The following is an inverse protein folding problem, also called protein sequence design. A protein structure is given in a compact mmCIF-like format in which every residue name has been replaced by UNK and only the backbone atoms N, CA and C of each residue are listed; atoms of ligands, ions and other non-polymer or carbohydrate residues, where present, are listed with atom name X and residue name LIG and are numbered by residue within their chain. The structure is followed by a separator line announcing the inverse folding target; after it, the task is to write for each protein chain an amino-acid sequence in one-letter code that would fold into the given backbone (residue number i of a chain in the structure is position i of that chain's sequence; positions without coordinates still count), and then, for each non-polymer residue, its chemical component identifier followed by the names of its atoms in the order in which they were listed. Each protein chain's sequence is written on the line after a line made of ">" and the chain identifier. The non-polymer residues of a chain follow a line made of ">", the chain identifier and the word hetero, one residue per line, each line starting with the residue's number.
data_IF_827403884488
#
_entry.id   IF_827403884488
#
_cell.length_a   1.000
_cell.length_b   1.000
_cell.length_c   1.000
_cell.angle_alpha   90.00
_cell.angle_beta   90.00
_cell.angle_gamma   90.00
#
_symmetry.space_group_name_H-M   'P 1'
#
loop_
_entity.id
_entity.type
_entity.pdbx_description
1 polymer ?
#
# COMPACT_ATOMS: atom_id res chain seq x y z
N UNK A 1 32.71 52.55 -161.91
CA UNK A 1 32.67 52.57 -163.47
C UNK A 1 32.31 51.57 -164.08
N UNK A 2 30.89 51.25 -164.72
CA UNK A 2 30.69 49.95 -165.58
C UNK A 2 31.57 49.28 -166.36
N UNK A 3 31.67 48.38 -166.96
CA UNK A 3 31.95 48.01 -168.40
C UNK A 3 33.38 47.23 -168.45
N UNK A 4 34.23 46.85 -167.67
CA UNK A 4 35.12 45.71 -168.13
C UNK A 4 35.10 44.60 -167.54
N UNK A 5 33.51 43.61 -167.28
CA UNK A 5 33.45 42.49 -166.42
C UNK A 5 33.14 41.21 -167.33
N UNK A 6 33.38 41.32 -168.39
CA UNK A 6 33.40 39.99 -169.35
C UNK A 6 34.97 39.89 -170.62
N UNK A 7 36.06 40.67 -170.26
CA UNK A 7 37.27 40.07 -170.74
C UNK A 7 38.04 39.07 -169.98
N UNK A 8 38.17 39.53 -168.43
CA UNK A 8 38.86 38.86 -168.09
C UNK A 8 38.39 37.26 -167.45
N UNK A 9 37.28 37.00 -168.15
CA UNK A 9 37.16 35.63 -167.47
C UNK A 9 37.32 35.00 -169.21
N UNK A 10 37.39 35.10 -170.17
CA UNK A 10 38.12 34.78 -171.15
C UNK A 10 39.65 34.39 -170.48
N UNK A 11 40.18 35.03 -170.41
CA UNK A 11 41.70 34.58 -169.71
C UNK A 11 42.03 33.64 -168.68
N UNK A 12 40.90 33.45 -167.75
CA UNK A 12 41.04 32.28 -166.90
C UNK A 12 40.37 30.97 -167.64
N UNK A 13 39.89 31.31 -169.24
CA UNK A 13 39.04 29.92 -169.68
C UNK A 13 40.63 29.61 -170.46
N UNK A 14 41.55 30.80 -171.15
CA UNK A 14 42.71 29.98 -171.97
C UNK A 14 43.43 29.32 -171.44
N UNK A 15 43.96 29.71 -170.02
CA UNK A 15 44.48 29.55 -169.01
C UNK A 15 44.12 27.77 -168.57
N UNK A 16 42.65 27.42 -168.14
CA UNK A 16 42.76 26.55 -168.13
C UNK A 16 43.23 25.22 -169.41
N UNK A 17 43.85 25.84 -170.68
CA UNK A 17 44.05 25.17 -171.82
C UNK A 17 45.10 24.63 -171.76
N UNK A 18 46.08 25.58 -170.88
CA UNK A 18 47.31 25.69 -171.00
C UNK A 18 48.03 24.95 -169.83
N UNK A 19 47.02 23.96 -168.94
CA UNK A 19 47.80 23.04 -168.14
C UNK A 19 47.00 21.75 -168.55
N UNK A 20 47.01 22.15 -169.78
CA UNK A 20 46.47 20.16 -170.32
C UNK A 20 47.21 19.88 -171.57
N UNK A 21 48.25 20.50 -171.74
CA UNK A 21 49.05 20.21 -173.03
C UNK A 21 50.96 20.40 -172.70
N UNK A 22 50.81 20.24 -171.29
CA UNK A 22 52.15 19.66 -171.00
C UNK A 22 51.91 18.24 -170.61
N UNK A 23 52.17 17.79 -171.55
CA UNK A 23 52.47 16.46 -172.55
C UNK A 23 53.67 15.81 -171.19
N UNK A 24 53.35 14.73 -170.36
CA UNK A 24 53.47 13.34 -171.01
C UNK A 24 54.92 12.56 -171.38
N UNK A 25 55.55 13.07 -170.23
CA UNK A 25 56.87 11.41 -170.33
C UNK A 25 56.81 11.43 -168.36
N UNK A 26 55.80 10.36 -168.03
CA UNK A 26 56.52 9.39 -167.34
C UNK A 26 55.47 8.18 -166.80
N UNK A 27 55.12 7.38 -167.37
CA UNK A 27 54.19 6.31 -166.69
C UNK A 27 54.22 5.42 -165.38
N UNK A 28 53.17 5.11 -164.83
CA UNK A 28 52.67 3.86 -164.48
C UNK A 28 52.27 3.77 -162.78
N UNK A 29 51.18 3.27 -162.39
CA UNK A 29 51.20 2.91 -161.53
C UNK A 29 50.09 3.79 -160.32
N UNK A 30 49.15 4.09 -160.51
CA UNK A 30 47.62 4.89 -159.85
C UNK A 30 46.78 3.33 -159.35
N UNK A 31 46.17 2.99 -158.46
CA UNK A 31 44.90 1.87 -158.66
C UNK A 31 43.66 1.99 -159.03
N UNK A 32 42.89 1.55 -160.10
CA UNK A 32 41.66 1.69 -160.85
C UNK A 32 40.61 2.01 -159.46
N UNK A 33 39.55 2.66 -159.92
CA UNK A 33 38.31 2.82 -159.64
C UNK A 33 37.52 2.07 -158.83
N UNK A 34 37.46 0.69 -159.53
CA UNK A 34 37.39 -0.33 -158.75
C UNK A 34 38.08 -1.18 -157.19
N UNK A 35 39.16 -0.85 -157.31
CA UNK A 35 39.72 -1.00 -156.27
C UNK A 35 39.48 0.66 -155.00
N UNK A 36 39.18 1.38 -155.41
CA UNK A 36 38.53 2.63 -154.22
C UNK A 36 36.61 2.02 -154.04
N UNK A 37 36.22 1.62 -155.29
CA UNK A 37 34.54 1.18 -154.82
C UNK A 37 34.87 -0.25 -153.17
N UNK A 38 36.00 -1.04 -153.94
CA UNK A 38 36.50 -2.35 -152.65
C UNK A 38 36.71 -1.50 -151.72
N UNK A 39 37.72 -0.88 -151.42
CA UNK A 39 38.09 -0.19 -149.96
C UNK A 39 36.74 0.55 -149.09
N UNK A 40 35.58 1.67 -150.22
CA UNK A 40 34.93 2.40 -149.54
C UNK A 40 33.54 1.56 -148.84
N UNK A 41 33.52 -0.31 -149.83
CA UNK A 41 32.54 -1.41 -149.63
C UNK A 41 33.41 -2.18 -147.85
N UNK A 42 34.65 -2.05 -148.55
CA UNK A 42 35.24 -2.39 -146.97
C UNK A 42 35.25 -1.54 -145.83
N UNK A 43 35.39 -0.52 -146.23
CA UNK A 43 35.14 0.73 -145.11
C UNK A 43 33.64 0.99 -144.58
N UNK A 44 32.77 0.56 -145.00
CA UNK A 44 31.23 0.02 -144.49
C UNK A 44 30.85 -1.01 -143.94
N UNK A 45 31.42 -1.78 -144.64
CA UNK A 45 31.34 -3.03 -143.66
C UNK A 45 31.70 -3.28 -142.28
N UNK A 46 33.47 -2.22 -142.36
CA UNK A 46 33.99 -2.09 -141.33
C UNK A 46 32.99 -1.19 -140.42
N UNK A 47 33.01 -0.15 -140.73
CA UNK A 47 31.85 0.84 -139.61
C UNK A 47 30.73 -0.28 -139.09
N UNK A 48 29.98 -0.97 -139.88
CA UNK A 48 29.22 -1.67 -139.95
C UNK A 48 29.26 -2.63 -138.52
N UNK A 49 30.37 -3.62 -138.73
CA UNK A 49 31.30 -4.32 -137.62
C UNK A 49 31.21 -3.40 -136.49
N UNK A 50 32.24 -2.30 -136.30
CA UNK A 50 32.14 -1.01 -135.65
C UNK A 50 31.40 -0.97 -135.19
N UNK A 51 30.10 -0.15 -135.70
CA UNK A 51 28.79 -0.03 -134.99
C UNK A 51 28.00 -1.05 -134.39
N UNK A 52 27.84 -2.48 -134.73
CA UNK A 52 27.29 -4.08 -134.41
C UNK A 52 28.26 -3.97 -132.88
N UNK A 53 29.55 -4.06 -133.17
CA UNK A 53 30.76 -4.26 -131.79
C UNK A 53 30.50 -3.17 -130.38
N UNK A 54 30.36 -1.39 -131.56
CA UNK A 54 29.84 -0.60 -129.78
C UNK A 54 28.28 -0.81 -129.28
N UNK A 55 27.52 -1.18 -130.34
CA UNK A 55 26.39 -1.47 -129.72
C UNK A 55 26.21 -2.52 -129.00
N UNK A 56 26.76 -3.78 -129.02
CA UNK A 56 27.28 -4.72 -128.15
C UNK A 56 27.75 -4.50 -126.81
N UNK A 57 28.96 -3.75 -127.18
CA UNK A 57 29.32 -3.39 -125.47
C UNK A 57 28.51 -1.93 -125.26
N UNK A 58 27.92 -1.37 -125.71
CA UNK A 58 26.99 -0.75 -125.48
C UNK A 58 25.45 -1.52 -124.88
N UNK A 59 25.26 -2.43 -125.15
CA UNK A 59 24.20 -3.14 -124.67
C UNK A 59 24.76 -4.05 -123.45
N UNK A 60 26.24 -4.28 -123.33
CA UNK A 60 26.60 -5.29 -122.14
C UNK A 60 27.22 -4.19 -121.53
N UNK A 61 27.21 -3.06 -121.57
CA UNK A 61 27.43 -1.72 -120.41
C UNK A 61 25.54 -1.33 -119.70
N UNK A 62 24.66 -1.48 -120.42
CA UNK A 62 23.74 -1.21 -119.78
C UNK A 62 23.47 -2.50 -119.04
N UNK A 63 23.13 -3.75 -119.71
CA UNK A 63 23.51 -4.79 -118.87
C UNK A 63 23.67 -4.68 -117.39
N UNK A 64 25.07 -4.39 -117.17
CA UNK A 64 26.30 -4.72 -116.58
C UNK A 64 25.58 -2.82 -115.43
N UNK A 65 25.31 -1.81 -115.78
CA UNK A 65 24.54 -0.92 -115.30
C UNK A 65 23.51 -1.40 -114.33
N UNK A 66 22.38 -2.14 -115.15
CA UNK A 66 20.73 -2.39 -114.81
C UNK A 66 21.52 -3.69 -113.57
N UNK A 67 22.55 -4.26 -113.64
CA UNK A 67 23.00 -5.55 -112.86
C UNK A 67 23.17 -5.05 -111.39
N UNK A 68 24.00 -4.01 -111.41
CA UNK A 68 24.85 -3.28 -111.00
C UNK A 68 23.52 -2.60 -109.76
N UNK A 69 22.76 -1.77 -110.33
CA UNK A 69 21.76 -1.00 -109.99
C UNK A 69 20.78 -1.92 -109.16
N UNK A 70 20.20 -3.16 -109.33
CA UNK A 70 19.90 -4.27 -108.56
C UNK A 70 20.51 -5.01 -108.02
N UNK A 71 21.41 -4.94 -107.89
CA UNK A 71 22.63 -5.64 -106.84
C UNK A 71 22.44 -4.30 -105.57
N UNK A 72 22.92 -3.37 -106.22
CA UNK A 72 22.88 -1.74 -105.05
C UNK A 72 21.33 -1.27 -104.55
N UNK A 73 20.48 -2.39 -104.96
CA UNK A 73 19.24 -2.03 -104.31
C UNK A 73 18.58 -2.94 -104.17
N UNK A 74 19.09 -4.29 -104.24
CA UNK A 74 18.59 -5.30 -103.39
C UNK A 74 19.81 -5.43 -101.69
N UNK A 75 21.32 -4.90 -101.92
CA UNK A 75 21.93 -4.40 -100.93
C UNK A 75 21.16 -3.54 -99.86
N UNK A 76 20.58 -2.34 -100.69
CA UNK A 76 19.70 -1.88 -100.03
C UNK A 76 18.67 -1.84 -99.15
N UNK A 77 17.88 -2.75 -99.81
CA UNK A 77 16.95 -3.12 -98.91
C UNK A 77 17.22 -3.91 -97.98
N UNK A 78 18.49 -4.77 -97.90
CA UNK A 78 18.60 -5.55 -96.74
C UNK A 78 19.17 -4.43 -95.93
N UNK A 79 20.26 -3.39 -96.18
CA UNK A 79 20.05 -2.74 -94.79
C UNK A 79 19.64 -2.08 -94.55
N UNK A 80 18.45 -1.92 -95.12
CA UNK A 80 17.39 -1.03 -94.53
C UNK A 80 16.29 -2.34 -93.59
N UNK A 81 15.75 -3.41 -94.06
CA UNK A 81 15.68 -4.41 -93.25
C UNK A 81 16.41 -4.86 -91.85
N UNK A 82 17.49 -5.26 -91.76
CA UNK A 82 18.83 -4.73 -90.74
C UNK A 82 18.98 -3.87 -89.79
N UNK A 83 18.20 -1.98 -90.41
CA UNK A 83 18.09 -1.28 -89.87
C UNK A 83 16.93 -1.10 -89.13
N UNK A 84 16.17 -1.26 -89.82
CA UNK A 84 14.67 -2.31 -88.97
C UNK A 84 14.51 -2.85 -88.13
N UNK A 85 15.08 -4.02 -88.13
CA UNK A 85 15.25 -5.03 -87.23
C UNK A 85 16.31 -3.96 -86.05
N UNK A 86 16.93 -4.05 -85.97
CA UNK A 86 17.90 -3.03 -85.23
C UNK A 86 17.16 -2.27 -84.38
N UNK A 87 16.61 -1.08 -84.77
CA UNK A 87 15.83 -0.38 -84.15
C UNK A 87 14.33 -1.39 -83.23
N UNK A 88 13.64 -1.60 -83.95
CA UNK A 88 12.65 -2.75 -83.34
C UNK A 88 13.33 -3.98 -82.10
N UNK A 89 14.70 -4.13 -81.90
CA UNK A 89 15.55 -4.30 -80.86
C UNK A 89 15.62 -3.71 -80.10
N UNK A 90 16.10 -2.52 -80.25
CA UNK A 90 16.37 -1.28 -79.67
C UNK A 90 15.00 -1.03 -78.87
N UNK A 91 14.22 -0.59 -79.20
CA UNK A 91 12.66 -0.44 -79.00
C UNK A 91 12.37 -1.43 -77.45
N UNK A 92 12.57 -2.57 -78.05
CA UNK A 92 12.07 -3.76 -76.98
C UNK A 92 13.20 -3.80 -76.02
N UNK A 93 14.51 -3.33 -75.74
CA UNK A 93 15.34 -3.17 -75.03
C UNK A 93 14.90 -2.07 -73.88
N UNK A 94 14.51 -1.35 -74.83
CA UNK A 94 14.06 0.11 -73.92
C UNK A 94 12.87 0.21 -73.19
N UNK A 95 12.02 -0.83 -73.36
CA UNK A 95 10.57 -1.19 -73.02
C UNK A 95 10.77 -1.95 -72.02
N UNK A 96 11.66 -2.85 -71.87
CA UNK A 96 12.40 -3.84 -70.90
C UNK A 96 13.15 -3.06 -70.01
N UNK A 97 14.18 -2.07 -70.47
CA UNK A 97 14.56 -1.31 -69.02
C UNK A 97 13.93 -0.61 -68.66
N UNK A 98 12.64 0.04 -68.86
CA UNK A 98 11.93 0.66 -68.43
C UNK A 98 10.91 0.31 -67.15
N UNK A 99 10.84 -1.30 -68.16
CA UNK A 99 9.85 -2.04 -67.13
C UNK A 99 11.17 -2.69 -65.49
N UNK A 100 12.26 -2.94 -66.00
CA UNK A 100 12.91 -3.38 -65.32
C UNK A 100 13.34 -2.14 -63.78
N UNK A 101 13.38 -0.34 -64.37
CA UNK A 101 13.70 0.63 -63.78
C UNK A 101 12.12 0.38 -62.56
N UNK A 102 11.29 0.49 -63.39
CA UNK A 102 10.36 0.85 -62.40
C UNK A 102 10.01 -0.20 -61.26
N UNK A 103 10.75 -1.45 -61.45
CA UNK A 103 11.11 -2.52 -60.73
C UNK A 103 11.64 -2.49 -59.75
N UNK A 104 12.20 -1.75 -59.81
CA UNK A 104 13.81 -1.24 -58.59
C UNK A 104 13.43 -0.01 -58.09
N UNK A 105 12.66 0.47 -58.82
CA UNK A 105 11.93 1.91 -58.27
C UNK A 105 11.25 1.38 -56.79
N UNK A 106 10.21 0.31 -57.15
CA UNK A 106 9.51 -0.11 -56.14
C UNK A 106 10.15 -1.07 -55.07
N UNK A 107 11.28 -1.64 -55.54
CA UNK A 107 12.33 -2.10 -54.42
C UNK A 107 12.86 -1.68 -53.53
N UNK A 108 13.06 -0.10 -54.19
CA UNK A 108 13.79 0.89 -53.19
C UNK A 108 12.94 1.49 -52.43
N UNK A 109 11.46 1.63 -52.87
CA UNK A 109 10.29 2.05 -52.43
C UNK A 109 9.92 0.65 -51.11
N UNK A 110 9.81 -0.16 -51.30
CA UNK A 110 9.65 -1.80 -50.09
C UNK A 110 11.02 -1.49 -49.36
N UNK A 111 11.92 -1.29 -49.96
CA UNK A 111 13.44 -1.25 -48.44
C UNK A 111 12.88 -0.23 -47.77
N UNK A 112 12.94 0.98 -48.41
CA UNK A 112 13.01 2.19 -47.04
C UNK A 112 11.52 2.10 -46.27
N UNK A 113 10.75 1.57 -46.66
CA UNK A 113 8.89 1.11 -45.93
C UNK A 113 9.38 0.23 -44.37
N UNK A 114 10.18 -0.94 -45.46
CA UNK A 114 11.22 -1.77 -44.15
C UNK A 114 12.03 -1.14 -43.36
N UNK A 115 12.63 -0.83 -43.53
CA UNK A 115 13.69 0.27 -42.59
C UNK A 115 13.09 1.18 -41.60
N UNK A 116 11.97 1.98 -42.26
CA UNK A 116 10.89 2.73 -40.88
C UNK A 116 10.49 1.65 -40.14
N UNK A 117 10.13 0.47 -40.67
CA UNK A 117 9.21 -0.48 -39.56
C UNK A 117 9.81 -0.83 -38.94
N UNK A 118 11.48 -1.04 -38.94
CA UNK A 118 12.49 -1.97 -38.72
C UNK A 118 12.52 -0.74 -37.02
N UNK A 119 13.05 0.66 -37.42
CA UNK A 119 12.79 1.48 -36.65
C UNK A 119 12.15 2.05 -35.57
N UNK A 120 10.87 1.47 -36.35
CA UNK A 120 9.48 1.67 -35.28
C UNK A 120 9.53 0.13 -34.29
N UNK A 121 9.77 -0.62 -34.83
CA UNK A 121 9.88 -1.98 -33.60
C UNK A 121 11.00 -1.61 -32.92
N UNK A 122 12.53 -1.35 -32.91
CA UNK A 122 13.55 -0.57 -32.15
C UNK A 122 13.23 0.03 -31.24
N UNK A 123 12.61 0.64 -31.34
CA UNK A 123 11.68 2.06 -30.64
C UNK A 123 10.90 1.66 -29.88
N UNK A 124 10.12 0.67 -30.14
CA UNK A 124 8.69 -0.54 -29.05
C UNK A 124 9.56 -1.49 -28.27
N UNK A 125 10.96 -1.86 -28.46
CA UNK A 125 11.59 -3.10 -27.82
C UNK A 125 12.65 -1.86 -26.87
N UNK A 126 12.99 -0.87 -26.66
CA UNK A 126 13.75 0.20 -25.99
C UNK A 126 12.41 0.95 -25.03
N UNK A 127 11.25 1.25 -25.40
CA UNK A 127 10.21 1.72 -24.52
C UNK A 127 9.81 -0.07 -23.66
N UNK A 128 9.43 -1.18 -24.10
CA UNK A 128 9.44 -2.20 -23.83
C UNK A 128 10.47 -2.86 -22.58
N UNK A 129 11.76 -2.38 -22.73
CA UNK A 129 12.84 -2.74 -21.84
C UNK A 129 13.37 -1.31 -21.03
N UNK A 130 12.59 -0.28 -21.21
CA UNK A 130 12.71 0.44 -20.34
C UNK A 130 10.98 0.18 -18.79
N UNK A 131 10.18 -0.19 -19.54
CA UNK A 131 9.07 -0.78 -19.04
C UNK A 131 9.44 -1.79 -17.96
N UNK A 132 9.66 -3.04 -18.09
CA UNK A 132 10.32 -3.88 -17.80
C UNK A 132 11.71 -3.30 -16.76
N UNK A 133 12.42 -2.71 -16.93
CA UNK A 133 13.53 -2.26 -15.88
C UNK A 133 12.67 -1.28 -14.51
N UNK A 134 11.51 -0.87 -15.16
CA UNK A 134 10.86 0.12 -13.89
C UNK A 134 10.22 -0.96 -12.96
N UNK A 135 9.57 -2.03 -13.55
CA UNK A 135 8.46 -3.28 -13.22
C UNK A 135 9.46 -4.29 -12.11
N UNK A 136 10.81 -4.34 -12.71
CA UNK A 136 11.88 -5.07 -11.74
C UNK A 136 12.39 -4.00 -10.66
N UNK A 137 12.62 -2.94 -10.97
CA UNK A 137 12.71 -1.95 -9.89
C UNK A 137 11.27 -2.14 -8.56
N UNK A 138 10.38 -1.78 -9.10
CA UNK A 138 8.78 -1.91 -8.28
C UNK A 138 9.18 -3.10 -7.71
N UNK A 139 9.10 -4.45 -8.32
CA UNK A 139 8.93 -5.72 -7.79
C UNK A 139 10.23 -6.03 -6.65
N UNK A 140 11.17 -5.38 -7.04
CA UNK A 140 12.22 -5.37 -5.61
C UNK A 140 12.29 -4.26 -4.36
N UNK A 141 11.62 -3.07 -4.84
CA UNK A 141 11.15 -2.44 -3.77
C UNK A 141 10.21 -2.84 -2.84
N UNK A 142 8.86 -3.58 -3.50
CA UNK A 142 7.58 -4.81 -2.80
C UNK A 142 8.45 -5.82 -1.99
N UNK A 143 9.33 -6.71 -2.42
CA UNK A 143 10.05 -7.45 -1.92
C UNK A 143 10.87 -7.49 -0.85
N UNK A 144 11.66 -6.08 -0.63
CA UNK A 144 12.70 -5.59 0.46
C UNK A 144 10.91 -4.90 1.36
N UNK A 145 9.94 -3.97 0.71
CA UNK A 145 9.21 -4.04 2.36
C UNK A 145 8.41 -5.58 2.59
N UNK A 146 8.49 -6.46 2.15
CA UNK A 146 7.56 -7.57 2.38
C UNK A 146 8.80 -7.68 3.45
N UNK A 147 10.10 -8.28 3.68
CA UNK A 147 11.31 -8.53 4.40
C UNK A 147 11.12 -7.43 5.78
N UNK A 148 10.82 -6.31 4.98
CA UNK A 148 10.84 -5.26 6.76
C UNK A 148 9.21 -5.77 7.52
N UNK A 149 8.44 -5.97 6.48
CA UNK A 149 6.69 -6.30 7.25
C UNK A 149 7.55 -7.71 8.08
N UNK A 150 8.32 -8.73 7.64
CA UNK A 150 8.04 -9.66 8.22
C UNK A 150 9.42 -9.92 9.27
N UNK A 151 10.26 -9.50 8.64
CA UNK A 151 11.28 -8.76 10.42
C UNK A 151 10.30 -8.10 11.58
N UNK A 152 9.80 -7.53 11.10
CA UNK A 152 8.79 -6.66 12.57
C UNK A 152 7.41 -7.46 13.35
N UNK A 153 6.95 -8.34 11.94
CA UNK A 153 6.01 -9.09 12.66
C UNK A 153 6.90 -10.06 13.54
N UNK A 154 7.81 -10.58 13.23
CA UNK A 154 8.92 -11.31 13.76
C UNK A 154 8.91 -10.77 15.11
N UNK A 155 9.79 -9.43 15.69
CA UNK A 155 9.81 -8.54 16.62
C UNK A 155 8.41 -8.37 17.72
N UNK A 156 7.45 -8.21 16.95
CA UNK A 156 6.43 -7.80 17.79
C UNK A 156 5.75 -9.05 18.30
N UNK A 157 6.17 -10.31 18.02
CA UNK A 157 5.39 -11.61 18.15
C UNK A 157 6.02 -12.02 19.90
N UNK A 158 7.78 -11.87 19.64
CA UNK A 158 8.57 -12.03 20.53
C UNK A 158 8.05 -11.01 21.83
N UNK A 159 7.84 -9.93 21.46
CA UNK A 159 7.12 -8.92 22.66
C UNK A 159 5.90 -9.37 23.12
N UNK A 160 4.89 -9.51 22.18
CA UNK A 160 3.87 -10.43 22.59
C UNK A 160 4.37 -11.91 23.73
N UNK A 161 4.70 -12.48 23.81
CA UNK A 161 5.31 -13.91 24.05
C UNK A 161 6.06 -12.95 25.46
N UNK A 162 6.85 -12.22 25.69
CA UNK A 162 7.57 -11.50 26.78
C UNK A 162 6.18 -11.20 27.44
N UNK A 163 5.87 -10.45 26.88
CA UNK A 163 4.50 -9.65 27.75
C UNK A 163 3.84 -11.23 28.56
N UNK A 164 3.37 -11.81 27.72
CA UNK A 164 2.19 -12.64 28.13
C UNK A 164 2.91 -13.62 29.74
N UNK A 165 4.30 -14.12 28.99
CA UNK A 165 5.02 -14.62 30.52
C UNK A 165 5.33 -13.85 31.90
N UNK A 166 5.51 -12.10 31.50
CA UNK A 166 5.31 -11.41 32.53
C UNK A 166 3.84 -11.55 33.44
N UNK A 167 2.62 -11.31 32.02
CA UNK A 167 1.48 -11.51 32.74
C UNK A 167 0.86 -12.96 33.51
N UNK A 168 1.43 -13.91 33.23
CA UNK A 168 1.50 -15.44 34.09
C UNK A 168 2.46 -15.25 35.28
N UNK A 169 3.05 -14.82 35.03
CA UNK A 169 3.95 -14.31 36.88
C UNK A 169 3.60 -13.45 37.53
N UNK A 170 3.03 -12.33 36.86
CA UNK A 170 1.81 -11.43 37.80
C UNK A 170 0.76 -12.33 38.80
N UNK A 171 0.24 -13.05 37.62
CA UNK A 171 -0.75 -13.89 38.02
C UNK A 171 -0.64 -14.45 39.32
N UNK A 172 0.67 -15.35 39.25
CA UNK A 172 1.01 -16.30 40.14
C UNK A 172 0.95 -15.60 41.65
N UNK A 173 1.96 -14.49 41.41
CA UNK A 173 1.88 -13.59 42.48
C UNK A 173 1.31 -12.82 43.30
N UNK A 174 0.23 -12.86 42.46
CA UNK A 174 -1.60 -12.43 43.19
C UNK A 174 -2.08 -13.26 43.84
N UNK A 175 -2.11 -14.52 42.97
CA UNK A 175 -2.80 -15.33 43.93
C UNK A 175 -2.16 -16.15 45.48
N UNK A 176 -1.07 -16.04 45.41
CA UNK A 176 -0.12 -15.95 46.39
C UNK A 176 -0.79 -15.21 47.18
N UNK A 177 -0.62 -14.08 47.10
CA UNK A 177 -0.75 -12.74 47.95
C UNK A 177 -2.28 -12.69 48.40
N UNK A 178 -3.21 -13.06 47.50
CA UNK A 178 -4.54 -13.50 48.17
C UNK A 178 -4.84 -15.08 48.81
N UNK A 179 -4.00 -16.01 48.75
CA UNK A 179 -4.23 -16.75 49.46
C UNK A 179 -3.31 -16.27 51.42
N UNK A 180 -2.38 -15.75 51.01
CA UNK A 180 -1.99 -15.17 52.28
C UNK A 180 -2.85 -14.24 53.04
N UNK A 181 -3.65 -13.40 52.79
CA UNK A 181 -4.15 -12.31 53.07
C UNK A 181 -5.62 -13.31 53.34
N UNK A 182 -6.34 -14.23 52.67
CA UNK A 182 -7.24 -15.36 53.25
C UNK A 182 -6.68 -15.90 54.53
N UNK A 183 -5.78 -16.70 55.08
CA UNK A 183 -5.22 -17.61 55.92
C UNK A 183 -5.50 -16.13 57.12
N UNK A 184 -4.62 -14.82 56.78
CA UNK A 184 -4.32 -13.46 58.19
C UNK A 184 -5.98 -13.24 58.54
N UNK A 185 -6.87 -13.26 57.26
CA UNK A 185 -8.31 -13.02 57.51
C UNK A 185 -8.63 -13.90 58.57
N UNK A 186 -8.62 -15.36 58.34
CA UNK A 186 -8.96 -16.54 59.30
C UNK A 186 -8.46 -16.34 60.53
N UNK A 187 -7.00 -16.24 60.86
CA UNK A 187 -5.96 -15.63 62.18
C UNK A 187 -6.69 -14.95 62.93
N UNK A 188 -7.28 -13.89 62.21
CA UNK A 188 -8.21 -12.20 63.00
C UNK A 188 -9.15 -12.52 63.58
N UNK A 189 -10.10 -13.71 62.66
CA UNK A 189 -11.62 -14.30 63.02
C UNK A 189 -11.13 -14.96 64.43
N UNK A 190 -10.53 -15.82 64.52
CA UNK A 190 -10.07 -17.09 65.39
C UNK A 190 -9.99 -16.25 66.55
N UNK A 191 -8.76 -15.20 66.21
CA UNK A 191 -8.08 -14.51 67.71
C UNK A 191 -9.26 -13.69 68.11
N UNK A 192 -10.27 -13.01 67.43
CA UNK A 192 -11.22 -11.91 67.54
C UNK A 192 -12.40 -12.71 68.23
N UNK A 193 -12.27 -13.88 68.97
CA UNK A 193 -13.28 -14.76 69.23
C UNK A 193 -13.30 -14.63 70.53
N UNK A 194 -12.74 -13.76 71.46
CA UNK A 194 -12.40 -13.69 73.32
C UNK A 194 -14.35 -12.86 73.19
N UNK A 195 -15.04 -14.02 73.35
CA UNK A 195 -16.46 -13.08 74.05
C UNK A 195 -15.72 -12.12 75.00
N UNK A 196 -16.38 -10.72 74.48
CA UNK A 196 -15.92 -9.63 75.69
C UNK A 196 -16.86 -9.63 76.69
N UNK A 197 -16.07 -10.31 77.31
CA UNK A 197 -17.19 -10.23 79.49
C UNK A 197 -17.02 -9.33 80.13
N UNK A 198 -17.91 -9.06 80.60
CA UNK A 198 -18.21 -7.47 81.18
C UNK A 198 -19.22 -7.82 82.48
N UNK A 199 -18.66 -8.23 83.91
CA UNK A 199 -19.76 -8.24 84.96
C UNK A 199 -19.18 -7.60 86.11
N UNK A 200 -19.98 -7.20 86.99
CA UNK A 200 -19.25 -6.64 88.38
C UNK A 200 -20.23 -7.26 89.44
N UNK A 201 -20.29 -7.04 90.48
CA UNK A 201 -20.49 -7.58 91.95
C UNK A 201 -20.55 -6.78 93.19
N UNK A 202 -20.85 -6.26 93.94
CA UNK A 202 -20.36 -5.70 95.01
C UNK A 202 -21.52 -5.15 96.26
N UNK A 203 -20.94 -4.98 97.56
CA UNK A 203 -21.65 -5.42 98.87
C UNK A 203 -21.04 -3.85 99.07
N UNK A 204 -22.26 -3.08 99.73
CA UNK A 204 -21.62 -1.86 100.46
C UNK A 204 -21.00 -1.18 101.08
N UNK A 205 -20.83 -1.95 102.24
CA UNK A 205 -19.84 -1.61 103.10
C UNK A 205 -20.06 -2.68 104.76
N UNK A 206 -19.26 -2.36 105.55
CA UNK A 206 -19.13 -3.45 106.36
C UNK A 206 -19.64 -2.23 107.77
N UNK A 207 -20.11 -0.83 107.58
CA UNK A 207 -19.94 -0.20 108.61
C UNK A 207 -21.73 0.19 109.64
N UNK A 208 -22.48 -0.93 109.31
CA UNK A 208 -23.30 -1.20 109.95
C UNK A 208 -24.61 0.02 108.99
N UNK A 209 -25.03 0.98 109.93
CA UNK A 209 -26.13 1.92 109.32
C UNK A 209 -24.97 2.93 108.26
N UNK A 210 -25.87 3.19 107.22
CA UNK A 210 -25.53 4.37 105.98
C UNK A 210 -26.52 5.07 106.01
N UNK A 211 -26.16 6.72 106.21
CA UNK A 211 -27.40 7.50 106.11
C UNK A 211 -27.84 7.82 107.49
N UNK A 212 -28.82 8.21 107.72
CA UNK A 212 -29.19 9.15 106.74
C UNK A 212 -28.10 10.46 106.93
N UNK A 213 -28.51 10.82 105.38
CA UNK A 213 -27.39 12.21 104.80
C UNK A 213 -28.18 13.23 104.92
N UNK A 214 -27.70 14.42 104.73
CA UNK A 214 -28.65 15.67 104.62
C UNK A 214 -28.60 16.32 103.01
N UNK A 215 -28.36 15.30 102.01
CA UNK A 215 -28.39 15.45 100.99
C UNK A 215 -28.15 14.08 100.00
N UNK A 216 -28.82 14.43 98.78
CA UNK A 216 -28.90 12.96 97.77
C UNK A 216 -27.19 12.45 97.84
N UNK A 217 -26.96 11.64 98.22
CA UNK A 217 -25.10 10.62 98.16
C UNK A 217 -25.26 9.82 97.15
N UNK A 218 -24.03 9.31 96.47
CA UNK A 218 -24.13 8.45 95.93
C UNK A 218 -22.95 7.27 96.43
N UNK A 219 -23.47 6.50 96.32
CA UNK A 219 -23.73 5.20 97.33
C UNK A 219 -21.80 4.53 96.60
N UNK A 220 -21.10 3.97 97.51
CA UNK A 220 -19.76 3.25 96.89
C UNK A 220 -19.97 2.23 97.48
N UNK A 221 -20.11 0.87 96.46
CA UNK A 221 -20.49 -0.49 97.04
C UNK A 221 -18.97 -0.58 96.99
N UNK A 222 -18.47 -0.42 98.08
CA UNK A 222 -16.90 -1.24 98.61
C UNK A 222 -16.40 -2.30 98.35
N UNK A 223 -17.15 -3.61 98.76
CA UNK A 223 -16.71 -5.04 98.87
C UNK A 223 -16.89 -5.27 97.46
N UNK A 224 -15.97 -5.42 96.68
CA UNK A 224 -16.35 -5.68 95.38
C UNK A 224 -15.86 -7.60 95.29
N UNK A 225 -16.75 -8.36 94.82
CA UNK A 225 -16.97 -9.62 94.43
C UNK A 225 -16.70 -9.78 93.42
N UNK A 226 -17.22 -9.54 92.52
CA UNK A 226 -16.58 -9.82 90.62
C UNK A 226 -16.18 -7.99 90.06
N UNK A 227 -15.47 -8.16 89.25
CA UNK A 227 -15.01 -6.98 87.95
C UNK A 227 -14.33 -7.25 87.16
N UNK A 228 -15.00 -8.84 86.14
CA UNK A 228 -14.76 -8.61 84.73
C UNK A 228 -14.96 -7.65 83.91
N UNK A 229 -13.70 -7.58 82.75
CA UNK A 229 -14.01 -5.92 82.52
C UNK A 229 -13.97 -4.65 83.09
N UNK A 230 -13.50 -5.05 84.27
CA UNK A 230 -12.81 -3.53 84.56
C UNK A 230 -13.78 -2.54 84.90
N UNK A 231 -15.50 -2.60 84.49
CA UNK A 231 -16.03 -1.68 84.32
C UNK A 231 -16.39 -0.63 85.70
N UNK A 232 -16.46 -1.59 86.81
CA UNK A 232 -16.85 -0.92 88.39
C UNK A 232 -15.57 -0.38 88.89
N UNK A 233 -15.67 1.14 89.21
CA UNK A 233 -15.18 1.58 90.38
C UNK A 233 -15.17 1.54 91.62
N UNK A 234 -14.58 0.56 92.28
CA UNK A 234 -14.72 0.72 93.85
C UNK A 234 -14.81 1.65 94.72
N UNK A 235 -13.70 2.98 94.07
CA UNK A 235 -13.35 3.99 95.02
C UNK A 235 -14.90 5.19 94.67
N UNK A 236 -14.87 5.08 93.64
CA UNK A 236 -16.49 6.12 93.42
C UNK A 236 -17.83 5.34 93.33
N UNK A 237 -17.67 3.81 93.31
CA UNK A 237 -19.53 3.74 93.23
C UNK A 237 -20.06 3.49 91.82
N UNK A 238 -19.24 3.75 90.53
CA UNK A 238 -19.80 3.98 90.02
C UNK A 238 -19.05 3.29 88.59
N UNK A 239 -20.26 2.35 87.67
CA UNK A 239 -19.90 1.05 86.88
C UNK A 239 -19.82 2.35 85.62
N UNK A 240 -18.48 2.54 84.92
CA UNK A 240 -18.44 2.94 83.46
C UNK A 240 -18.80 1.71 82.40
N UNK A 241 -20.09 1.63 81.05
CA UNK A 241 -19.79 0.70 80.50
C UNK A 241 -18.42 0.71 78.91
N UNK A 242 -17.85 -0.13 79.40
CA UNK A 242 -16.03 -0.45 78.44
C UNK A 242 -16.63 -0.48 76.96
N UNK A 243 -17.54 -0.77 76.53
CA UNK A 243 -18.49 -1.32 75.10
C UNK A 243 -19.55 -0.58 74.75
N UNK A 244 -20.04 -0.05 73.88
CA UNK A 244 -21.47 -0.07 73.18
C UNK A 244 -22.21 -1.20 73.48
N UNK A 245 -23.64 -1.86 74.29
CA UNK A 245 -24.27 -2.81 74.37
C UNK A 245 -25.66 -2.60 75.28
N UNK A 246 -26.11 -3.75 75.52
CA UNK A 246 -27.34 -3.91 76.70
C UNK A 246 -26.72 -4.57 78.03
N UNK A 247 -26.82 -3.83 78.79
CA UNK A 247 -26.46 -4.24 79.85
C UNK A 247 -27.77 -4.69 80.84
N UNK A 248 -28.01 -5.48 81.82
CA UNK A 248 -28.55 -5.60 82.95
C UNK A 248 -28.03 -5.15 83.93
N UNK A 249 -28.66 -4.75 85.11
CA UNK A 249 -28.53 -3.80 86.45
C UNK A 249 -29.43 -4.65 87.63
N UNK A 250 -29.11 -5.01 88.55
CA UNK A 250 -29.67 -5.51 90.15
C UNK A 250 -28.97 -4.85 91.18
N UNK A 251 -29.97 -4.46 92.19
CA UNK A 251 -29.69 -3.87 93.44
C UNK A 251 -30.50 -4.06 94.39
N UNK A 252 -30.16 -4.17 96.03
CA UNK A 252 -30.06 -4.62 96.88
C UNK A 252 -30.32 -3.42 97.59
N UNK A 253 -31.45 -2.44 98.19
CA UNK A 253 -31.27 -1.85 99.03
C UNK A 253 -32.29 -2.27 100.89
N UNK A 254 -31.16 -2.64 101.65
CA UNK A 254 -31.48 -2.98 103.25
C UNK A 254 -31.78 -2.31 103.55
N UNK A 255 -32.53 -2.26 105.30
CA UNK A 255 -32.54 -1.40 106.71
C UNK A 255 -32.55 -2.28 107.41
N UNK A 256 -32.70 -1.93 109.04
CA UNK A 256 -32.74 -2.77 109.78
C UNK A 256 -33.51 -1.80 110.93
N UNK A 257 -33.56 -0.60 110.92
CA UNK A 257 -34.72 0.05 111.88
C UNK A 257 -35.83 0.69 111.05
N UNK A 258 -37.04 1.37 111.49
CA UNK A 258 -38.24 2.10 110.99
C UNK A 258 -37.63 3.22 110.37
N UNK A 259 -38.20 3.58 108.68
CA UNK A 259 -37.78 4.46 108.40
C UNK A 259 -38.17 4.06 106.58
N UNK A 260 -37.82 4.98 105.94
CA UNK A 260 -37.38 4.81 104.33
C UNK A 260 -36.58 4.68 104.15
N UNK A 261 -36.26 3.85 103.19
CA UNK A 261 -35.26 2.99 102.28
C UNK A 261 -35.38 2.94 100.63
N UNK A 262 -35.00 3.63 99.69
CA UNK A 262 -34.91 2.92 99.03
C UNK A 262 -34.03 3.83 98.08
N UNK A 263 -33.31 3.43 96.29
CA UNK A 263 -32.17 4.13 95.82
C UNK A 263 -31.95 4.98 94.60
N UNK A 264 -31.83 5.66 93.97
CA UNK A 264 -32.10 5.57 92.88
C UNK A 264 -30.97 5.22 91.61
N UNK A 265 -31.56 4.86 90.92
CA UNK A 265 -29.84 3.90 89.95
C UNK A 265 -30.00 5.45 88.60
N UNK A 266 -28.89 6.27 88.50
CA UNK A 266 -28.75 7.10 87.49
C UNK A 266 -28.06 6.70 86.29
N UNK A 267 -28.00 6.57 84.75
CA UNK A 267 -27.47 6.64 84.17
C UNK A 267 -27.02 7.94 83.31
N UNK A 268 -25.84 8.42 83.96
CA UNK A 268 -24.79 9.73 83.86
C UNK A 268 -25.42 10.31 85.05
N UNK A 269 -26.17 11.53 84.66
CA UNK A 269 -26.59 12.40 85.47
C UNK A 269 -27.99 12.23 85.34
N UNK A 270 -28.57 11.80 85.11
CA UNK A 270 -29.96 11.36 84.64
C UNK A 270 -30.99 10.25 85.70
N UNK A 271 -31.88 10.46 86.55
CA UNK A 271 -32.22 9.36 87.15
C UNK A 271 -33.10 8.53 86.18
N UNK A 272 -32.89 7.48 86.33
CA UNK A 272 -33.70 6.22 85.32
C UNK A 272 -34.44 5.13 85.93
N UNK A 273 -34.37 5.13 87.26
CA UNK A 273 -35.18 4.39 87.99
C UNK A 273 -35.34 4.46 89.69
N UNK A 274 -36.27 5.00 90.42
CA UNK A 274 -36.13 4.56 91.55
C UNK A 274 -36.90 3.68 92.36
N UNK A 275 -36.08 3.09 93.50
CA UNK A 275 -37.01 1.64 94.46
C UNK A 275 -37.27 2.75 96.08
N UNK A 276 -38.59 2.22 96.29
CA UNK A 276 -38.67 3.09 97.37
C UNK A 276 -39.30 1.62 98.22
N UNK A 277 -38.78 1.86 99.64
CA UNK A 277 -39.42 0.55 100.66
C UNK A 277 -39.66 1.69 101.97
N UNK A 278 -40.84 1.22 102.65
CA UNK A 278 -41.09 1.83 103.96
C UNK A 278 -41.01 0.46 105.61
N UNK A 279 -40.11 0.45 105.67
CA UNK A 279 -40.04 -0.45 107.22
C UNK A 279 -40.62 -0.06 108.15
N UNK A 280 -42.04 -0.64 108.66
CA UNK A 280 -42.70 -0.13 109.87
C UNK A 280 -42.74 -0.77 111.25
N UNK A 281 -42.21 -1.77 110.65
CA UNK A 281 -41.77 -2.96 111.86
C UNK A 281 -40.13 -2.76 112.63
N UNK A 282 -39.33 -2.14 112.42
CA UNK A 282 -38.32 -1.93 112.82
C UNK A 282 -36.95 -3.44 113.18
N UNK A 283 -37.41 -4.23 111.74
CA UNK A 283 -36.18 -4.78 112.01
C UNK A 283 -35.85 -5.48 110.26
N UNK A 284 -35.08 -6.56 109.66
CA UNK A 284 -34.67 -6.18 108.54
C UNK A 284 -35.55 -6.43 107.90
N UNK A 285 -35.59 -5.51 106.72
CA UNK A 285 -35.92 -5.16 105.50
C UNK A 285 -35.40 -4.87 104.24
N UNK A 286 -35.88 -5.75 103.24
CA UNK A 286 -35.06 -5.02 101.82
C UNK A 286 -35.66 -4.83 100.96
N UNK A 287 -35.54 -4.09 99.66
CA UNK A 287 -36.09 -4.34 98.44
C UNK A 287 -34.67 -4.56 97.21
N UNK A 288 -35.33 -5.17 96.23
CA UNK A 288 -34.54 -5.64 95.05
C UNK A 288 -35.05 -4.98 94.30
N UNK A 289 -34.23 -4.29 93.18
CA UNK A 289 -34.53 -4.11 91.88
C UNK A 289 -33.63 -4.47 90.33
N UNK A 290 -34.17 -4.58 89.70
CA UNK A 290 -33.45 -4.77 88.21
C UNK A 290 -34.01 -4.25 87.10
N UNK A 291 -33.61 -3.69 86.45
CA UNK A 291 -33.70 -3.14 84.85
C UNK A 291 -32.32 -3.19 84.08
N UNK A 292 -32.22 -3.82 82.64
CA UNK A 292 -31.77 -3.82 81.37
C UNK A 292 -31.58 -2.31 80.97
N UNK A 293 -30.63 -1.64 80.17
CA UNK A 293 -29.91 -0.85 79.93
C UNK A 293 -29.61 -0.79 78.77
N UNK A 294 -29.43 0.10 77.91
CA UNK A 294 -28.19 0.34 76.51
C UNK A 294 -27.64 1.75 76.91
N UNK A 295 -26.45 0.98 76.91
CA UNK A 295 -25.21 1.95 77.17
C UNK A 295 -24.05 2.09 75.99
N UNK A 296 -23.79 3.35 76.04
CA UNK A 296 -23.05 3.33 75.15
C UNK A 296 -21.74 3.65 75.25
N UNK A 297 -20.60 3.78 75.04
CA UNK A 297 -18.96 3.54 75.63
C UNK A 297 -18.80 4.67 76.27
N UNK A 298 -18.12 4.27 78.10
CA UNK A 298 -17.90 5.59 78.54
C UNK A 298 -19.65 5.87 79.15
N UNK A 299 -20.90 5.46 79.18
CA UNK A 299 -21.60 5.85 80.14
C UNK A 299 -21.29 5.61 81.44
N UNK A 300 -21.93 6.05 82.48
CA UNK A 300 -21.63 6.03 84.06
C UNK A 300 -22.93 5.52 84.37
N UNK A 301 -22.55 4.41 85.22
CA UNK A 301 -24.40 3.67 85.95
C UNK A 301 -23.68 4.13 87.69
N UNK A 302 -24.57 4.29 88.23
CA UNK A 302 -24.35 4.88 89.54
C UNK A 302 -26.12 4.92 91.05
N UNK A 303 -25.95 4.42 92.31
CA UNK A 303 -26.51 4.33 93.17
C UNK A 303 -26.31 5.26 93.92
N UNK A 304 -27.56 6.10 94.32
CA UNK A 304 -27.83 6.98 95.25
C UNK A 304 -29.10 7.08 96.10
N UNK A 305 -28.04 7.12 97.50
CA UNK A 305 -29.53 7.32 98.65
C UNK A 305 -29.75 8.75 99.28
N UNK A 306 -30.83 8.85 98.51
CA UNK A 306 -31.73 10.71 98.81
C UNK A 306 -31.43 10.80 100.23
N UNK A 307 -32.03 12.07 100.56
CA UNK A 307 -31.56 12.84 101.31
C UNK A 307 -32.88 12.11 102.63
N UNK A 308 -32.32 11.86 103.77
CA UNK A 308 -32.91 11.72 104.84
C UNK A 308 -32.90 9.60 104.55
N UNK A 309 -32.95 8.90 103.83
CA UNK A 309 -33.11 7.88 103.77
C UNK A 309 -31.65 7.06 104.05
N UNK A 310 -31.96 6.00 104.43
CA UNK A 310 -31.00 5.08 105.03
C UNK A 310 -30.82 3.59 104.77
N UNK A 311 -29.57 3.62 104.87
CA UNK A 311 -29.42 1.59 104.49
C UNK A 311 -28.69 1.11 105.87
N UNK A 312 -28.40 -0.45 105.87
CA UNK A 312 -27.95 -0.99 106.77
C UNK A 312 -26.83 -2.30 105.66
N UNK A 313 -25.42 -2.17 106.12
CA UNK A 313 -25.26 -3.38 105.64
C UNK A 313 -24.14 -3.44 106.80
N UNK A 314 -23.22 -4.84 106.68
CA UNK A 314 -22.22 -5.72 107.49
C UNK A 314 -21.61 -6.47 107.02
N UNK A 315 -20.65 -7.50 107.42
CA UNK A 315 -19.96 -8.84 106.78
C UNK A 315 -20.77 -9.47 106.54
N UNK A 316 -22.35 -9.28 106.77
CA UNK A 316 -23.57 -10.84 105.69
C UNK A 316 -24.13 -10.04 104.31
N UNK A 317 -23.21 -8.76 103.82
CA UNK A 317 -23.92 -8.08 102.80
C UNK A 317 -25.12 -8.18 102.51
N UNK A 318 -25.98 -7.24 102.93
CA UNK A 318 -27.70 -6.93 103.12
C UNK A 318 -27.88 -6.07 101.61
N UNK A 319 -26.96 -5.04 101.44
CA UNK A 319 -26.97 -3.98 100.39
C UNK A 319 -26.09 -4.35 99.03
N UNK A 320 -26.58 -4.83 97.62
CA UNK A 320 -25.74 -5.65 96.70
C UNK A 320 -25.97 -5.03 95.15
N UNK A 321 -24.71 -4.74 94.95
CA UNK A 321 -25.22 -3.83 93.14
C UNK A 321 -24.37 -4.26 92.02
N UNK A 322 -25.11 -5.21 91.47
CA UNK A 322 -24.54 -6.07 90.11
C UNK A 322 -25.06 -5.43 88.83
N UNK A 323 -24.07 -5.37 87.87
CA UNK A 323 -24.63 -6.14 86.67
C UNK A 323 -23.90 -6.59 85.90
N UNK A 324 -24.25 -7.07 84.51
CA UNK A 324 -23.21 -7.45 83.40
C UNK A 324 -23.76 -7.26 82.07
N UNK A 325 -22.75 -7.55 80.91
CA UNK A 325 -23.43 -6.94 79.33
C UNK A 325 -23.72 -8.61 79.08
N UNK A 326 -25.05 -8.09 78.67
CA UNK A 326 -25.82 -9.27 77.54
C UNK A 326 -24.95 -9.53 76.34
N UNK A 327 -25.36 -8.16 75.77
CA UNK A 327 -24.14 -8.68 74.17
C UNK A 327 -24.01 -7.15 73.96
N UNK A 328 -22.87 -7.28 73.11
CA UNK A 328 -22.30 -5.48 72.53
C UNK A 328 -23.19 -5.54 71.29
N UNK A 329 -23.25 -4.13 70.57
CA UNK A 329 -24.00 -3.50 69.65
C UNK A 329 -23.16 -3.05 68.32
#
# INVERSE_FOLDING_TARGET
>A
MKAASVTQLQVRMDAAEKQLEDVHTETAGGPSLMELWRKVNRSESLQEKVNTEMESRLRAGEDQLDHLQTERSGQISSLESRLTGGLNRTADVELRLRSTETQLEHLEAHTAALEVALRVREEQLEHLDSHTSVLTFRLNGTEQRLDELQTDCAVRAADLRSVSGGLTVAQEELQVQRAAIAAAVEELNTKGGEELKVGFSAGLTDSGVVGPFDQETTLIFSKTVVNVGLGYNQSAGVFTAPVRGFYFFSFTAADYLKGYTGLHLYRNEEPVFFSLELNDHGGYASTCSSMALQLEAGDRVRLSLPASYRLYDDSRNFSVFSGFLLFPL
#
